data_IF_901505843324
#
_entry.id   IF_901505843324
#
_cell.length_a   1.000
_cell.length_b   1.000
_cell.length_c   1.000
_cell.angle_alpha   90.00
_cell.angle_beta   90.00
_cell.angle_gamma   90.00
#
_symmetry.space_group_name_H-M   'P 1'
#
loop_
_entity.id
_entity.type
_entity.pdbx_description
1 polymer ?
#
# COMPACT_ATOMS: atom_id res chain seq x y z
N UNK A 1 -5.58 15.30 16.07
CA UNK A 1 -4.19 15.02 16.25
C UNK A 1 -2.88 14.70 16.61
N UNK A 2 -3.62 14.74 18.78
CA UNK A 2 -2.47 13.81 19.57
C UNK A 2 -3.35 12.23 19.33
N UNK A 3 -4.19 11.73 18.84
CA UNK A 3 -4.32 10.64 18.53
C UNK A 3 -4.09 10.33 17.32
N UNK A 4 -3.70 11.03 16.03
CA UNK A 4 -2.73 10.25 14.73
C UNK A 4 -1.34 10.17 14.84
N UNK A 5 -0.48 11.11 16.25
CA UNK A 5 0.60 10.92 16.50
C UNK A 5 0.94 9.81 17.09
N UNK A 6 -0.45 9.30 18.14
CA UNK A 6 -0.35 8.13 18.75
C UNK A 6 -0.05 6.67 17.77
N UNK A 7 -0.75 6.77 16.88
CA UNK A 7 -0.84 5.78 15.50
C UNK A 7 -0.03 6.13 14.48
N UNK A 8 0.82 6.85 14.43
CA UNK A 8 1.98 7.07 13.62
C UNK A 8 2.96 6.38 14.42
N UNK A 9 3.41 6.47 15.38
CA UNK A 9 4.23 6.17 16.95
C UNK A 9 4.38 4.93 17.06
N UNK A 10 3.10 4.36 17.20
CA UNK A 10 2.95 2.92 16.67
C UNK A 10 3.31 1.87 16.49
N UNK A 11 2.95 2.73 14.99
CA UNK A 11 2.82 2.34 13.06
C UNK A 11 4.49 2.50 13.21
N UNK A 12 5.28 3.33 13.69
CA UNK A 12 6.71 3.53 13.33
C UNK A 12 7.56 2.38 14.50
N UNK A 13 6.93 2.11 15.64
CA UNK A 13 7.49 1.13 16.10
C UNK A 13 7.52 -0.38 15.89
N UNK A 14 5.75 -0.85 15.67
CA UNK A 14 6.08 -2.15 15.58
C UNK A 14 5.91 -2.55 13.71
N UNK A 15 6.19 -1.77 12.81
CA UNK A 15 6.21 -1.75 11.09
C UNK A 15 7.97 -2.10 11.12
N UNK A 16 8.60 -1.06 12.12
CA UNK A 16 10.18 -0.97 11.88
C UNK A 16 10.54 -2.67 12.75
N UNK A 17 9.88 -3.37 13.76
CA UNK A 17 10.33 -4.48 14.59
C UNK A 17 9.62 -5.61 13.45
N UNK A 18 8.81 -5.65 13.09
CA UNK A 18 8.31 -6.10 11.93
C UNK A 18 9.75 -6.41 10.40
N UNK A 19 10.02 -5.36 10.03
CA UNK A 19 10.71 -5.39 8.86
C UNK A 19 12.50 -5.94 9.05
N UNK A 20 12.73 -5.09 10.52
CA UNK A 20 14.24 -6.02 10.87
C UNK A 20 14.22 -7.11 11.45
N UNK A 21 13.15 -7.99 12.18
CA UNK A 21 13.13 -9.36 12.03
C UNK A 21 13.22 -9.99 10.48
N UNK A 22 12.34 -9.71 9.64
CA UNK A 22 12.52 -10.65 8.46
C UNK A 22 13.66 -10.12 7.26
N UNK A 23 14.35 -8.72 7.58
CA UNK A 23 15.14 -8.52 6.68
C UNK A 23 16.68 -9.58 6.19
N UNK A 24 16.47 -10.30 6.69
CA UNK A 24 17.49 -11.36 6.59
C UNK A 24 17.68 -12.49 5.54
N UNK A 25 15.93 -12.85 5.47
CA UNK A 25 15.49 -14.28 5.14
C UNK A 25 15.35 -14.33 3.91
N UNK A 26 14.79 -15.03 3.40
CA UNK A 26 14.68 -15.82 1.97
C UNK A 26 13.14 -16.02 2.34
N UNK A 27 12.43 -15.00 2.23
CA UNK A 27 10.81 -14.92 2.51
C UNK A 27 9.87 -15.64 1.26
N UNK A 28 9.09 -15.86 1.35
CA UNK A 28 8.35 -16.36 0.19
C UNK A 28 7.33 -15.16 -0.36
N UNK A 29 7.25 -14.76 -1.77
CA UNK A 29 7.16 -13.63 -2.36
C UNK A 29 5.95 -12.88 -1.46
N UNK A 30 4.79 -13.61 -1.25
CA UNK A 30 3.94 -12.57 -0.71
C UNK A 30 4.44 -11.98 0.48
N UNK A 31 5.28 -12.74 1.48
CA UNK A 31 5.52 -12.17 2.45
C UNK A 31 6.76 -10.82 2.21
N UNK A 32 7.01 -10.90 1.13
CA UNK A 32 8.41 -9.88 0.63
C UNK A 32 7.27 -8.63 0.54
N UNK A 33 6.49 -9.03 -0.15
CA UNK A 33 5.45 -8.16 -0.93
C UNK A 33 4.90 -7.25 -0.05
N UNK A 34 4.01 -7.95 1.61
CA UNK A 34 3.68 -7.40 2.90
C UNK A 34 4.92 -6.69 3.27
N UNK A 35 5.64 -7.47 3.51
CA UNK A 35 7.02 -6.44 4.22
C UNK A 35 7.47 -5.08 3.30
N UNK A 36 7.28 -5.21 1.86
CA UNK A 36 7.85 -3.90 1.21
C UNK A 36 6.42 -2.90 1.53
N UNK A 37 4.86 -3.49 2.03
CA UNK A 37 3.96 -2.40 2.36
C UNK A 37 4.20 -1.98 3.67
N UNK A 38 4.83 -2.89 4.66
CA UNK A 38 5.23 -2.22 6.08
C UNK A 38 6.31 -1.24 5.66
N UNK A 39 7.15 -1.85 5.45
CA UNK A 39 8.43 -0.60 5.42
C UNK A 39 8.36 0.85 4.24
N UNK A 40 7.47 0.58 3.54
CA UNK A 40 6.74 2.25 3.06
C UNK A 40 6.09 2.69 4.04
N UNK A 41 5.08 1.81 5.00
CA UNK A 41 3.95 2.38 5.54
C UNK A 41 4.98 3.35 7.24
N UNK A 42 5.68 2.27 7.80
CA UNK A 42 7.25 3.14 8.67
C UNK A 42 7.85 4.08 7.43
N UNK A 43 8.12 4.21 7.09
CA UNK A 43 8.84 5.11 6.38
C UNK A 43 7.70 6.50 6.22
N UNK A 44 6.87 6.42 5.97
CA UNK A 44 5.65 7.37 5.78
C UNK A 44 5.45 8.08 6.95
N UNK A 45 4.89 7.01 8.27
CA UNK A 45 4.75 6.87 9.43
C UNK A 45 5.63 8.49 10.31
N UNK A 46 7.18 8.24 9.96
CA UNK A 46 7.82 9.13 10.27
C UNK A 46 8.00 10.34 9.83
N UNK A 47 8.06 10.23 8.32
CA UNK A 47 7.86 11.60 7.59
C UNK A 47 6.48 12.45 7.91
N UNK A 48 5.12 11.52 8.14
CA UNK A 48 3.88 12.71 8.51
C UNK A 48 3.88 12.83 10.69
N UNK A 49 4.35 11.86 11.14
CA UNK A 49 4.37 12.01 12.40
C UNK A 49 4.96 13.86 12.70
N UNK A 50 6.52 13.92 11.48
CA UNK A 50 7.10 15.07 11.67
C UNK A 50 5.99 16.18 10.91
N UNK A 51 5.21 15.99 9.89
CA UNK A 51 4.91 17.33 9.38
C UNK A 51 3.08 17.34 10.06
N UNK A 52 3.13 16.17 10.76
CA UNK A 52 1.89 16.66 11.86
C UNK A 52 2.29 17.76 13.27
N UNK A 53 3.16 17.44 13.72
CA UNK A 53 3.75 18.47 15.15
C UNK A 53 3.54 19.87 14.14
N UNK A 54 3.75 19.93 13.24
CA UNK A 54 4.27 21.02 12.62
C UNK A 54 2.87 21.92 11.78
N UNK A 55 2.04 21.56 11.62
CA UNK A 55 0.66 21.63 11.01
C UNK A 55 -0.08 22.97 11.41
N UNK A 56 -0.13 23.22 13.34
CA UNK A 56 -0.78 23.80 13.43
C UNK A 56 -0.07 25.24 13.45
N UNK A 57 1.42 25.05 13.26
CA UNK A 57 2.22 26.86 13.05
C UNK A 57 2.17 26.57 11.61
N UNK A 58 2.32 26.01 11.12
CA UNK A 58 2.50 26.15 9.49
C UNK A 58 1.14 25.03 8.52
N UNK A 59 0.01 25.89 8.45
CA UNK A 59 -0.98 25.21 7.45
C UNK A 59 -1.17 24.67 6.29
N UNK A 60 -0.24 25.57 5.69
CA UNK A 60 -0.11 24.70 4.45
C UNK A 60 1.17 23.21 4.36
N UNK A 61 1.02 22.82 5.39
CA UNK A 61 2.03 21.55 5.44
C UNK A 61 0.90 20.49 5.56
N UNK A 62 -0.86 20.55 5.45
CA UNK A 62 -1.80 20.16 5.27
C UNK A 62 -1.24 19.77 3.26
N UNK A 63 -0.81 20.21 3.03
CA UNK A 63 -1.04 19.70 1.43
C UNK A 63 -0.40 18.28 1.28
N UNK A 64 1.23 17.93 1.67
CA UNK A 64 2.10 17.25 2.18
C UNK A 64 1.19 16.29 2.56
N UNK A 65 0.80 16.58 3.91
CA UNK A 65 0.22 15.72 4.98
C UNK A 65 -0.65 14.45 3.92
N UNK A 66 -1.43 15.46 2.90
CA UNK A 66 -2.54 15.10 2.18
C UNK A 66 -2.31 14.10 1.28
N UNK A 67 -1.32 14.51 0.44
CA UNK A 67 -0.41 13.80 -0.40
C UNK A 67 0.26 12.32 0.17
N UNK A 68 0.55 12.00 1.08
CA UNK A 68 1.48 11.47 2.04
C UNK A 68 0.27 10.48 1.87
N UNK A 69 -0.93 11.02 2.63
CA UNK A 69 -1.73 9.99 2.98
C UNK A 69 -2.27 9.47 2.13
N UNK A 70 -2.77 9.98 0.67
CA UNK A 70 -2.85 9.40 -0.36
C UNK A 70 -2.68 8.33 -0.80
N UNK A 71 -1.23 8.28 -1.02
CA UNK A 71 -0.12 6.98 -1.48
C UNK A 71 -0.41 6.12 -0.30
N UNK A 72 -0.47 6.24 1.05
CA UNK A 72 -0.68 5.15 1.68
C UNK A 72 -2.52 4.33 2.01
N UNK A 73 -3.29 5.35 1.23
CA UNK A 73 -4.28 4.65 1.37
C UNK A 73 -4.24 3.81 0.38
N UNK A 74 -3.81 4.20 -0.97
CA UNK A 74 -3.85 3.21 -2.22
C UNK A 74 -3.04 1.60 -1.67
N UNK A 75 -1.47 2.00 -1.25
CA UNK A 75 -0.82 0.98 -0.43
C UNK A 75 -1.99 0.08 0.32
N UNK A 76 -3.01 0.86 1.29
CA UNK A 76 -4.16 -0.31 2.05
C UNK A 76 -4.52 -0.91 1.22
N UNK A 77 -5.32 0.01 -0.15
CA UNK A 77 -6.14 -0.91 -1.02
C UNK A 77 -5.73 -2.13 -1.72
N UNK A 78 -4.14 -1.70 -2.25
CA UNK A 78 -3.45 -3.28 -2.34
C UNK A 78 -3.45 -4.11 -1.19
N UNK A 79 -2.95 -3.93 -0.74
CA UNK A 79 -3.04 -4.92 0.73
C UNK A 79 -4.27 -5.15 1.12
N UNK A 80 -5.34 -4.42 0.96
CA UNK A 80 -6.23 -5.46 1.37
C UNK A 80 -6.85 -6.07 0.09
N UNK A 81 -6.65 -5.74 -0.97
CA UNK A 81 -7.19 -6.92 -2.30
C UNK A 81 -5.84 -8.33 -2.03
N UNK A 82 -5.07 -7.79 -1.69
CA UNK A 82 -4.36 -9.28 -1.56
C UNK A 82 -5.24 -9.79 -0.16
N UNK A 83 -4.96 -9.36 1.10
CA UNK A 83 -6.05 -10.11 2.21
C UNK A 83 -7.15 -10.68 1.53
N UNK A 84 -8.26 -9.97 0.82
CA UNK A 84 -9.51 -10.32 -0.07
C UNK A 84 -9.11 -11.60 -0.53
N UNK A 85 -8.05 -12.06 -1.47
CA UNK A 85 -7.78 -13.25 -2.33
C UNK A 85 -7.63 -14.78 -0.99
N UNK A 86 -7.25 -14.16 0.18
CA UNK A 86 -6.53 -14.89 0.45
C UNK A 86 -7.84 -15.46 1.61
N UNK A 87 -8.48 -14.05 2.01
CA UNK A 87 -10.48 -15.14 2.14
C UNK A 87 -11.33 -15.59 1.55
N UNK A 88 -11.19 -15.39 0.13
CA UNK A 88 -11.85 -15.73 -0.18
C UNK A 88 -11.83 -17.34 -1.00
N UNK A 89 -10.32 -17.45 -1.28
CA UNK A 89 -9.40 -19.35 -0.65
C UNK A 89 -10.21 -19.41 0.24
N UNK A 90 -9.88 -19.43 1.64
CA UNK A 90 -10.23 -19.74 3.06
C UNK A 90 -11.91 -20.46 3.22
N UNK A 91 -12.48 -19.35 2.35
CA UNK A 91 -14.11 -19.54 2.58
C UNK A 91 -14.69 -20.45 1.39
N UNK A 92 -13.51 -20.32 0.16
CA UNK A 92 -14.25 -21.53 -1.02
C UNK A 92 -13.53 -22.76 -0.39
N UNK A 93 -12.81 -22.96 0.67
CA UNK A 93 -12.36 -24.18 0.87
C UNK A 93 -10.79 -24.69 0.37
N UNK A 94 -10.38 -23.89 -0.27
CA UNK A 94 -8.96 -24.23 -0.81
C UNK A 94 -8.04 -24.17 -0.25
N UNK A 95 -6.85 -25.17 -0.24
CA UNK A 95 -6.04 -25.48 0.33
C UNK A 95 -4.68 -24.87 0.30
N UNK A 96 -4.15 -24.62 0.90
CA UNK A 96 -3.20 -23.42 0.93
C UNK A 96 -1.85 -23.03 0.14
N UNK A 97 -1.68 -24.11 -0.67
CA UNK A 97 -0.99 -24.11 -2.51
C UNK A 97 -1.45 -23.74 -3.16
N UNK A 98 -3.05 -23.98 -3.28
CA UNK A 98 -3.49 -22.86 -4.13
C UNK A 98 -4.27 -21.98 -4.20
N UNK A 99 -4.04 -20.94 -2.53
CA UNK A 99 -4.53 -19.73 -2.35
C UNK A 99 -3.01 -19.06 -2.27
N UNK A 100 -1.79 -19.64 -2.15
CA UNK A 100 -0.50 -19.34 -2.39
C UNK A 100 -0.37 -19.05 -4.33
N UNK A 101 -0.75 -19.73 -5.39
CA UNK A 101 -0.81 -19.30 -6.12
C UNK A 101 -1.38 -18.15 -7.01
N UNK A 102 -2.63 -17.79 -6.17
CA UNK A 102 -3.13 -16.75 -6.95
C UNK A 102 -2.81 -15.55 -6.27
N UNK A 103 -2.24 -15.22 -4.68
CA UNK A 103 -1.56 -14.79 -3.91
C UNK A 103 -0.53 -13.74 -4.89
N UNK A 104 0.45 -15.18 -5.48
CA UNK A 104 2.00 -14.92 -5.77
C UNK A 104 1.66 -14.37 -6.93
N UNK A 105 0.36 -14.38 -7.69
CA UNK A 105 0.02 -14.05 -9.54
C UNK A 105 -0.36 -12.56 -9.32
N UNK A 106 -1.22 -11.91 -7.65
CA UNK A 106 -1.56 -11.11 -7.63
C UNK A 106 -0.11 -10.10 -7.45
N UNK A 107 0.30 -10.83 -6.29
CA UNK A 107 1.70 -10.36 -6.13
C UNK A 107 2.47 -9.63 -7.13
N UNK A 108 2.96 -10.68 -8.10
CA UNK A 108 3.66 -10.25 -9.22
C UNK A 108 2.83 -9.39 -10.03
N UNK A 109 1.88 -9.54 -10.70
CA UNK A 109 1.21 -8.66 -11.33
C UNK A 109 1.44 -7.26 -11.17
N UNK A 110 1.09 -6.60 -9.70
CA UNK A 110 2.00 -5.70 -8.97
C UNK A 110 2.81 -5.02 -9.11
N UNK A 111 4.23 -5.94 -8.80
CA UNK A 111 5.03 -5.36 -9.20
C UNK A 111 5.26 -4.88 -10.23
N UNK A 112 5.16 -6.17 -10.94
CA UNK A 112 5.59 -6.04 -12.39
C UNK A 112 4.89 -4.72 -13.34
N UNK A 113 3.53 -3.90 -12.60
CA UNK A 113 3.24 -2.82 -13.44
C UNK A 113 4.27 -1.74 -13.01
N UNK A 114 5.05 -1.62 -11.83
CA UNK A 114 5.87 -0.64 -11.40
C UNK A 114 7.48 -1.08 -12.31
N UNK A 115 8.07 -1.93 -12.49
CA UNK A 115 8.84 -1.89 -13.27
C UNK A 115 8.87 -1.59 -14.91
N UNK A 116 7.08 -2.04 -15.24
CA UNK A 116 6.99 -1.45 -17.00
C UNK A 116 6.73 -0.40 -16.96
N UNK A 117 5.69 1.12 -15.94
CA UNK A 117 6.04 1.87 -15.48
C UNK A 117 7.33 2.63 -15.58
N UNK A 118 8.21 2.40 -14.76
CA UNK A 118 9.84 2.91 -15.07
C UNK A 118 10.12 3.02 -16.37
N UNK A 119 10.10 1.55 -17.06
CA UNK A 119 10.93 1.15 -18.43
C UNK A 119 10.23 2.51 -19.67
N UNK A 120 8.61 2.80 -19.37
CA UNK A 120 7.89 3.45 -19.87
C UNK A 120 8.35 4.91 -20.11
N UNK A 121 8.93 5.51 -18.59
CA UNK A 121 9.56 6.30 -18.78
C UNK A 121 10.74 6.70 -19.21
N UNK A 122 11.57 6.01 -19.07
CA UNK A 122 12.59 5.52 -19.93
C UNK A 122 12.63 6.01 -21.09
N UNK A 123 11.80 5.49 -21.91
CA UNK A 123 11.37 5.56 -23.40
C UNK A 123 10.84 6.98 -23.57
N UNK A 124 9.99 7.53 -22.77
CA UNK A 124 9.58 8.80 -22.69
C UNK A 124 11.16 10.16 -22.62
N UNK A 125 11.91 9.77 -22.08
CA UNK A 125 13.05 10.28 -21.85
C UNK A 125 13.58 10.78 -23.24
N UNK A 126 13.86 9.59 -23.86
CA UNK A 126 14.53 9.53 -24.87
C UNK A 126 13.74 9.62 -26.26
N UNK A 127 12.23 9.51 -26.59
CA UNK A 127 11.37 10.62 -26.92
C UNK A 127 11.43 12.01 -27.35
N UNK A 128 11.85 12.46 -25.80
CA UNK A 128 12.17 13.76 -25.82
C UNK A 128 13.45 14.27 -25.25
N UNK A 129 14.20 13.28 -26.04
CA UNK A 129 15.94 13.88 -26.42
C UNK A 129 16.65 14.11 -25.16
N UNK A 130 15.63 13.64 -23.66
CA UNK A 130 16.80 13.62 -22.84
C UNK A 130 17.67 12.60 -22.51
N UNK A 131 17.26 12.21 -23.19
CA UNK A 131 18.23 10.24 -22.95
C UNK A 131 18.59 9.86 -24.50
N UNK A 132 20.04 9.49 -24.66
CA UNK A 132 20.57 8.98 -26.21
C UNK A 132 20.07 7.37 -26.44
N UNK A 133 20.07 7.45 -27.81
CA UNK A 133 19.93 5.75 -28.22
C UNK A 133 20.67 4.52 -26.91
N UNK A 134 21.83 4.86 -27.35
CA UNK A 134 22.83 4.00 -26.86
C UNK A 134 22.50 3.91 -24.76
N UNK A 135 21.85 4.97 -24.36
CA UNK A 135 21.61 4.93 -23.12
C UNK A 135 20.60 4.55 -22.73
N UNK A 136 19.76 4.15 -23.72
CA UNK A 136 18.29 3.64 -23.61
C UNK A 136 18.59 2.54 -23.45
N UNK A 137 18.96 1.76 -24.92
CA UNK A 137 19.26 0.75 -24.52
C UNK A 137 20.13 -0.36 -23.54
N UNK A 138 21.21 0.29 -22.42
CA UNK A 138 21.67 -0.17 -21.39
C UNK A 138 20.61 -0.26 -20.26
N UNK A 139 20.17 0.91 -20.10
CA UNK A 139 19.40 0.81 -19.20
C UNK A 139 17.97 -0.04 -19.44
N UNK A 140 17.19 -0.40 -20.42
CA UNK A 140 16.39 -1.07 -20.79
C UNK A 140 16.73 -2.84 -20.51
N UNK A 141 17.82 -2.68 -21.05
CA UNK A 141 18.90 -4.14 -21.05
C UNK A 141 18.93 -4.45 -19.65
N UNK A 142 19.70 -3.75 -19.05
CA UNK A 142 19.67 -3.94 -17.39
C UNK A 142 18.64 -3.64 -16.87
N UNK A 143 17.31 -3.01 -16.79
CA UNK A 143 16.01 -3.53 -16.40
C UNK A 143 16.09 -4.37 -16.55
N UNK A 144 15.33 -4.95 -18.04
CA UNK A 144 15.04 -6.42 -18.24
C UNK A 144 16.20 -7.61 -17.37
N UNK A 145 17.59 -7.58 -17.49
CA UNK A 145 18.20 -8.74 -16.54
C UNK A 145 17.52 -8.67 -14.92
N UNK A 146 17.90 -7.45 -14.40
CA UNK A 146 17.73 -7.14 -12.98
C UNK A 146 15.89 -7.61 -12.67
N UNK A 147 15.13 -7.57 -13.52
CA UNK A 147 13.61 -7.81 -12.94
C UNK A 147 13.79 -9.02 -13.93
N UNK A 148 13.80 -9.46 -14.74
CA UNK A 148 14.05 -10.91 -15.29
C UNK A 148 12.65 -11.49 -15.71
N UNK A 149 11.62 -11.63 -13.56
CA UNK A 149 10.78 -12.53 -13.36
C UNK A 149 9.62 -11.76 -13.26
N UNK A 150 9.50 -10.40 -13.61
CA UNK A 150 8.82 -9.51 -14.03
C UNK A 150 8.20 -9.18 -15.21
N UNK A 151 9.25 -8.88 -16.43
CA UNK A 151 9.25 -7.84 -17.64
C UNK A 151 9.91 -9.21 -18.50
N UNK A 152 8.99 -9.32 -19.74
CA UNK A 152 10.09 -9.67 -20.66
C UNK A 152 11.21 -9.06 -21.35
N UNK A 153 12.27 -9.78 -22.03
CA UNK A 153 13.59 -9.69 -22.07
C UNK A 153 13.57 -8.64 -23.37
N UNK A 154 14.55 -7.19 -23.17
CA UNK A 154 14.40 -6.70 -23.71
C UNK A 154 14.73 -6.71 -25.45
N UNK A 155 14.18 -6.24 -26.91
CA UNK A 155 14.16 -6.51 -27.80
C UNK A 155 15.01 -5.56 -28.45
N UNK A 156 15.42 -4.67 -28.12
CA UNK A 156 16.51 -3.70 -28.75
C UNK A 156 15.67 -2.92 -29.94
N UNK A 157 14.25 -2.64 -29.13
CA UNK A 157 13.10 -2.24 -30.06
C UNK A 157 12.89 -0.49 -29.72
N UNK A 158 13.64 -0.08 -29.01
CA UNK A 158 13.06 1.19 -28.50
C UNK A 158 11.92 1.57 -27.52
N UNK A 159 11.58 0.51 -27.00
CA UNK A 159 9.66 -0.25 -26.78
C UNK A 159 10.08 -0.57 -25.13
N UNK A 160 9.25 -0.39 -24.61
CA UNK A 160 9.93 -0.64 -22.94
C UNK A 160 9.25 -1.96 -22.87
N UNK A 161 9.90 -2.90 -22.32
CA UNK A 161 9.63 -4.11 -22.14
C UNK A 161 8.37 -4.47 -21.61
N UNK A 162 7.55 -5.58 -22.44
CA UNK A 162 6.03 -5.90 -21.82
C UNK A 162 6.39 -6.68 -20.18
N UNK A 163 5.11 -6.45 -19.63
CA UNK A 163 4.74 -7.33 -18.63
C UNK A 163 4.94 -8.53 -18.94
N UNK A 164 5.69 -9.85 -18.37
CA UNK A 164 4.99 -11.07 -18.06
C UNK A 164 3.50 -11.49 -17.47
N UNK A 165 3.24 -10.50 -16.73
CA UNK A 165 1.53 -10.39 -16.08
C UNK A 165 0.88 -9.74 -16.82
N UNK A 166 -0.87 -10.09 -16.95
CA UNK A 166 -1.68 -9.22 -17.39
C UNK A 166 -1.57 -7.44 -16.50
N UNK A 167 -2.54 -6.69 -16.99
CA UNK A 167 -2.28 -5.33 -16.36
C UNK A 167 -3.06 -5.75 -14.75
N UNK A 168 -2.05 -4.59 -14.08
CA UNK A 168 -2.62 -4.54 -12.39
C UNK A 168 -3.72 -3.42 -12.48
N UNK A 169 -4.75 -3.57 -11.64
CA UNK A 169 -5.79 -3.02 -11.24
C UNK A 169 -5.47 -1.05 -11.24
N UNK A 170 -6.42 -0.44 -11.76
CA UNK A 170 -6.25 1.11 -11.17
C UNK A 170 -6.91 1.14 -9.60
N UNK A 171 -6.91 2.26 -9.57
CA UNK A 171 -7.78 2.76 -8.29
C UNK A 171 -8.78 2.51 -7.87
N UNK A 172 -9.82 2.47 -9.38
CA UNK A 172 -10.93 2.52 -9.48
C UNK A 172 -11.34 0.65 -9.59
N UNK A 173 -10.67 0.17 -10.32
CA UNK A 173 -10.51 -1.17 -10.03
C UNK A 173 -10.40 -1.91 -8.42
N UNK A 174 -9.87 -1.40 -8.18
CA UNK A 174 -9.36 -1.62 -6.83
C UNK A 174 -10.54 -1.55 -5.80
N UNK A 175 -11.12 -0.29 -5.67
CA UNK A 175 -12.09 -0.07 -5.54
C UNK A 175 -13.67 -0.96 -5.83
N UNK A 176 -13.56 -1.05 -6.84
CA UNK A 176 -15.11 -2.05 -7.59
C UNK A 176 -14.79 -3.10 -7.06
N UNK A 177 -13.53 -4.17 -7.06
CA UNK A 177 -13.20 -5.42 -6.28
C UNK A 177 -13.27 -5.55 -5.07
N UNK A 178 -13.23 -5.21 -3.91
CA UNK A 178 -12.96 -4.77 -2.77
C UNK A 178 -14.66 -4.11 -2.63
N UNK A 179 -15.39 -3.89 -3.35
CA UNK A 179 -16.77 -3.17 -2.90
C UNK A 179 -17.80 -4.34 -3.34
N UNK A 180 -17.54 -5.12 -4.51
CA UNK A 180 -18.17 -6.60 -4.54
C UNK A 180 -17.72 -7.88 -3.65
N UNK A 181 -16.98 -7.39 -2.94
CA UNK A 181 -16.52 -8.76 -1.80
C UNK A 181 -17.25 -8.26 -0.40
N UNK A 182 -18.45 -9.59 -0.13
CA UNK A 182 -19.35 -9.32 1.21
C UNK A 182 -18.25 -8.91 2.62
N UNK A 183 -17.49 -9.72 2.65
CA UNK A 183 -16.79 -9.54 3.79
C UNK A 183 -15.79 -8.60 4.28
N UNK A 184 -15.10 -7.60 3.12
CA UNK A 184 -14.68 -6.52 2.89
C UNK A 184 -15.14 -5.62 2.40
N UNK A 185 -15.97 -5.40 1.87
CA UNK A 185 -17.11 -4.21 1.26
C UNK A 185 -16.95 -2.86 1.77
N UNK A 186 -17.13 -2.79 3.21
CA UNK A 186 -17.17 -2.00 4.14
C UNK A 186 -15.63 -1.29 4.10
N UNK A 187 -14.84 -1.87 3.91
CA UNK A 187 -13.58 -1.27 4.00
C UNK A 187 -13.31 -0.58 2.57
N UNK A 188 -13.95 -0.53 1.18
CA UNK A 188 -14.14 0.34 0.59
C UNK A 188 -14.10 1.55 0.34
N UNK A 189 -14.93 1.37 1.36
CA UNK A 189 -15.20 3.26 1.35
C UNK A 189 -13.95 4.02 1.89
N UNK A 190 -13.48 3.26 2.31
CA UNK A 190 -11.51 3.80 2.41
C UNK A 190 -11.02 5.01 1.21
N UNK A 191 -11.66 4.26 -0.21
CA UNK A 191 -11.13 4.69 -1.58
C UNK A 191 -12.02 5.84 -1.61
N UNK A 192 -13.08 6.55 -0.53
CA UNK A 192 -13.54 8.10 -0.55
C UNK A 192 -12.57 8.80 0.05
N UNK A 193 -11.57 8.13 0.90
CA UNK A 193 -10.42 8.88 1.54
C UNK A 193 -9.60 9.14 0.26
N UNK A 194 -8.90 8.06 -0.51
CA UNK A 194 -8.19 8.29 -1.73
C UNK A 194 -8.41 9.57 -2.50
N UNK A 195 -9.86 9.38 -3.33
CA UNK A 195 -10.35 10.02 -4.22
C UNK A 195 -10.49 11.54 -4.04
N UNK A 196 -10.61 11.45 -2.42
CA UNK A 196 -10.74 13.45 -1.74
C UNK A 196 -8.98 13.51 -1.61
N UNK A 197 -8.11 13.32 -1.22
CA UNK A 197 -6.96 13.55 -1.14
C UNK A 197 -6.11 13.68 -2.63
N UNK A 198 -7.01 12.62 -3.70
CA UNK A 198 -6.82 13.20 -4.88
C UNK A 198 -6.62 14.76 -5.59
N UNK A 199 -7.57 15.52 -4.92
CA UNK A 199 -7.12 16.59 -5.26
C UNK A 199 -6.29 17.58 -4.96
N UNK A 200 -4.93 16.97 -4.60
CA UNK A 200 -3.27 17.44 -4.42
C UNK A 200 -2.53 17.13 -6.04
N UNK A 201 -3.34 16.35 -6.22
CA UNK A 201 -2.69 15.85 -7.65
C UNK A 201 -2.81 16.24 -9.07
N UNK A 202 -4.19 16.65 -8.93
CA UNK A 202 -5.18 16.97 -10.06
C UNK A 202 -5.51 18.40 -9.66
N UNK A 203 -5.29 19.39 -10.81
CA UNK A 203 -5.96 20.84 -11.04
C UNK A 203 -7.32 20.75 -11.31
N UNK A 204 -8.36 21.36 -10.78
CA UNK A 204 -9.80 21.36 -11.22
C UNK A 204 -10.20 22.11 -10.08
N UNK A 205 -11.44 22.69 -10.65
CA UNK A 205 -12.55 23.57 -10.09
C UNK A 205 -12.81 22.90 -8.65
N UNK A 206 -13.24 22.18 -8.73
CA UNK A 206 -13.46 21.25 -7.54
C UNK A 206 -12.81 20.98 -6.62
N UNK A 207 -11.16 20.08 -6.94
CA UNK A 207 -10.00 20.22 -5.94
C UNK A 207 -9.41 21.52 -5.69
N UNK A 208 -9.64 22.78 -6.17
CA UNK A 208 -9.21 24.02 -5.77
C UNK A 208 -10.30 24.76 -5.29
N UNK A 209 -11.71 24.32 -4.87
CA UNK A 209 -12.47 24.47 -4.11
C UNK A 209 -12.34 23.77 -2.76
N UNK A 210 -11.79 22.27 -2.91
CA UNK A 210 -11.61 21.43 -1.37
C UNK A 210 -10.66 22.02 -1.03
N UNK A 211 -8.92 22.33 -1.63
CA UNK A 211 -8.14 23.01 -0.80
C UNK A 211 -8.53 24.37 -0.41
N UNK A 212 -9.34 25.22 -0.63
CA UNK A 212 -9.73 26.24 -0.04
C UNK A 212 -10.31 26.06 1.39
N UNK A 213 -10.53 25.39 1.38
CA UNK A 213 -11.87 24.71 3.21
C UNK A 213 -10.96 25.05 4.40
N UNK A 214 -11.22 25.98 5.26
CA UNK A 214 -10.65 25.90 6.83
C UNK A 214 -9.78 24.65 6.80
N UNK A 215 -8.31 24.92 7.60
CA UNK A 215 -8.03 23.81 7.79
C UNK A 215 -8.65 23.28 9.04
N UNK A 216 -9.08 23.55 10.11
CA UNK A 216 -9.96 23.66 11.21
C UNK A 216 -11.15 21.77 10.61
N UNK A 217 -11.56 22.12 9.07
CA UNK A 217 -12.27 21.24 8.64
C UNK A 217 -11.71 19.58 7.92
N UNK A 218 -10.54 20.27 7.63
CA UNK A 218 -9.46 19.35 7.00
C UNK A 218 -9.09 18.73 7.79
N UNK A 219 -8.20 19.02 9.22
CA UNK A 219 -7.74 17.89 10.08
C UNK A 219 -8.58 16.47 10.62
N UNK A 220 -9.54 16.71 10.99
CA UNK A 220 -10.32 15.40 11.13
C UNK A 220 -10.82 14.47 10.06
N UNK A 221 -10.30 14.84 8.90
CA UNK A 221 -10.68 13.86 7.57
C UNK A 221 -8.77 13.12 7.28
N UNK A 222 -7.88 13.91 7.75
CA UNK A 222 -6.45 14.07 8.21
C UNK A 222 -6.38 12.47 9.07
N UNK A 223 -7.02 12.61 10.23
CA UNK A 223 -6.85 12.20 11.68
C UNK A 223 -7.96 10.53 11.53
N UNK A 224 -8.97 10.55 10.92
CA UNK A 224 -9.60 9.48 10.48
C UNK A 224 -8.83 8.99 9.14
N UNK A 225 -8.28 9.46 8.65
CA UNK A 225 -7.12 8.58 7.26
C UNK A 225 -6.02 7.77 7.72
N UNK A 226 -5.22 8.32 8.90
CA UNK A 226 -4.65 8.13 9.81
C UNK A 226 -4.50 6.33 10.30
N UNK A 227 -5.94 6.86 10.91
CA UNK A 227 -6.54 5.48 11.93
C UNK A 227 -6.66 4.41 11.07
N UNK A 228 -6.73 4.35 9.49
CA UNK A 228 -6.94 3.05 8.76
C UNK A 228 -5.52 2.52 8.96
N UNK A 229 -4.22 3.52 8.44
CA UNK A 229 -3.28 3.21 8.55
C UNK A 229 -2.69 1.86 9.47
N UNK A 230 -3.49 1.88 11.35
CA UNK A 230 -3.10 0.92 11.81
C UNK A 230 -3.80 -0.61 11.31
N UNK A 231 -4.72 -0.54 10.80
CA UNK A 231 -5.30 -1.68 9.99
C UNK A 231 -4.38 -2.01 9.04
N UNK A 232 -4.15 -1.13 7.90
CA UNK A 232 -2.84 -1.59 7.16
C UNK A 232 -1.94 -2.58 7.76
N UNK A 233 -1.25 -2.10 8.70
CA UNK A 233 -0.02 -2.80 9.04
C UNK A 233 -0.76 -4.08 9.82
N UNK A 234 -1.95 -4.30 10.61
CA UNK A 234 -2.31 -5.28 11.11
C UNK A 234 -2.53 -6.57 9.58
N UNK A 235 -3.21 -5.86 9.07
CA UNK A 235 -3.28 -6.88 7.40
C UNK A 235 -2.36 -7.24 6.24
N UNK A 236 -1.18 -6.27 6.83
CA UNK A 236 0.02 -7.02 6.07
C UNK A 236 0.62 -8.25 7.06
N UNK A 237 0.59 -7.77 8.64
CA UNK A 237 1.24 -8.88 9.49
C UNK A 237 0.35 -10.07 9.72
N UNK A 238 -0.87 -10.03 9.19
CA UNK A 238 -1.83 -11.07 9.48
C UNK A 238 -1.34 -12.09 8.36
N UNK A 239 -1.25 -11.19 7.14
CA UNK A 239 -0.82 -12.32 5.60
C UNK A 239 0.36 -12.69 6.09
N UNK A 240 1.79 -12.14 6.57
CA UNK A 240 3.08 -12.44 7.11
C UNK A 240 2.86 -13.82 7.93
N UNK A 241 1.94 -13.78 9.19
CA UNK A 241 2.03 -14.80 9.86
C UNK A 241 1.23 -16.10 9.04
N UNK A 242 0.35 -16.07 8.43
CA UNK A 242 -0.29 -17.00 7.33
C UNK A 242 1.11 -18.13 6.87
N UNK A 243 2.08 -17.16 6.40
CA UNK A 243 3.34 -18.26 5.62
C UNK A 243 4.20 -18.32 6.59
N UNK A 244 4.89 -17.32 7.80
CA UNK A 244 5.97 -17.89 8.39
C UNK A 244 5.34 -18.27 10.15
N UNK A 245 4.42 -18.01 10.66
CA UNK A 245 3.81 -18.30 11.76
C UNK A 245 4.58 -18.76 12.88
N UNK A 246 5.42 -18.10 13.26
CA UNK A 246 6.59 -17.95 14.18
C UNK A 246 5.95 -16.81 15.46
N UNK A 247 6.24 -17.34 16.53
CA UNK A 247 6.05 -17.00 17.61
C UNK A 247 6.52 -14.89 18.04
N UNK A 248 7.24 -14.78 17.05
CA UNK A 248 7.05 -13.37 16.80
C UNK A 248 5.95 -12.64 15.58
N UNK A 249 5.58 -12.58 14.96
CA UNK A 249 4.53 -12.55 14.37
C UNK A 249 3.60 -12.98 15.22
N UNK A 250 3.12 -14.02 15.76
CA UNK A 250 1.88 -14.17 16.27
C UNK A 250 1.73 -13.04 17.69
N UNK A 251 3.02 -13.02 18.44
CA UNK A 251 3.43 -11.64 19.31
C UNK A 251 2.69 -10.81 18.99
N UNK A 252 2.93 -10.25 17.59
CA UNK A 252 2.72 -8.81 16.75
C UNK A 252 1.34 -8.57 16.67
N UNK A 253 0.53 -10.20 16.27
CA UNK A 253 -0.60 -9.91 15.51
C UNK A 253 -1.15 -9.25 16.82
N UNK A 254 -1.38 -10.25 18.23
CA UNK A 254 -1.85 -10.06 19.62
C UNK A 254 -2.14 -8.49 19.97
N UNK A 255 -1.02 -7.56 20.16
CA UNK A 255 0.04 -6.41 20.10
C UNK A 255 -1.37 -5.82 19.30
N UNK A 256 -1.11 -5.54 17.76
CA UNK A 256 -2.36 -5.12 16.61
C UNK A 256 -3.55 -4.75 16.84
N UNK A 257 -3.89 -6.46 17.27
CA UNK A 257 -5.32 -6.97 17.74
C UNK A 257 -5.71 -5.28 19.18
N UNK A 258 -5.25 -5.64 19.87
CA UNK A 258 -5.55 -4.76 21.35
C UNK A 258 -5.30 -3.95 21.24
N UNK A 259 -4.55 -2.88 20.31
CA UNK A 259 -4.48 -1.59 19.93
C UNK A 259 -5.93 -1.37 18.79
N UNK A 260 -5.52 -2.09 17.68
CA UNK A 260 -7.23 -1.74 17.22
C UNK A 260 -8.17 -1.80 18.07
N UNK A 261 -8.46 -2.73 18.51
CA UNK A 261 -9.61 -2.89 19.97
C UNK A 261 -9.96 -1.62 20.71
N UNK A 262 -8.73 -1.23 21.38
CA UNK A 262 -8.51 0.27 22.11
C UNK A 262 -9.49 1.42 20.95
N UNK A 263 -8.50 1.22 19.90
CA UNK A 263 -9.07 2.29 18.95
C UNK A 263 -10.57 2.38 18.62
N UNK A 264 -10.96 1.24 18.47
CA UNK A 264 -12.50 1.02 18.72
C UNK A 264 -13.47 1.22 19.10
N UNK A 265 -13.03 1.27 20.44
CA UNK A 265 -13.72 1.06 21.47
C UNK A 265 -14.34 -0.70 21.80
N UNK A 266 -14.06 -1.22 21.33
CA UNK A 266 -14.77 -2.88 21.13
C UNK A 266 -13.60 -3.74 22.10
N UNK A 267 -13.47 -5.31 22.53
CA UNK A 267 -13.25 -5.98 22.52
C UNK A 267 -12.12 -6.63 21.35
N UNK A 268 -10.84 -6.79 21.69
CA UNK A 268 -10.07 -7.94 20.82
C UNK A 268 -10.50 -8.84 20.60
N UNK A 269 -11.25 -10.15 20.65
CA UNK A 269 -12.43 -10.72 19.93
C UNK A 269 -13.30 -9.98 18.86
N UNK A 270 -13.47 -8.95 18.87
CA UNK A 270 -14.71 -8.38 17.96
C UNK A 270 -13.48 -7.56 16.74
N UNK A 271 -12.33 -7.47 17.00
CA UNK A 271 -11.40 -7.27 15.99
C UNK A 271 -11.28 -8.45 15.02
N UNK A 272 -10.78 -9.40 15.48
CA UNK A 272 -10.84 -10.83 14.26
C UNK A 272 -11.72 -10.73 13.62
N UNK A 273 -12.91 -10.56 14.51
CA UNK A 273 -14.58 -10.58 13.37
C UNK A 273 -14.73 -9.14 12.45
N UNK A 274 -13.79 -8.39 12.77
CA UNK A 274 -13.58 -6.78 11.88
C UNK A 274 -12.35 -7.24 10.55
N UNK A 275 -11.76 -7.97 11.04
CA UNK A 275 -11.05 -8.38 9.60
C UNK A 275 -11.59 -9.50 8.82
N UNK A 276 -13.14 -10.07 9.35
CA UNK A 276 -13.55 -10.74 8.39
C UNK A 276 -15.21 -10.48 8.04
N UNK A 277 -15.47 -8.20 8.29
CA UNK A 277 -16.53 -8.17 7.65
C UNK A 277 -16.23 -6.52 7.42
#
# INVERSE_FOLDING_TARGET
MGKSIQHLEFIETHGKEIIYHYNKDDVPLPCFFYLGLIERLHSTAISLNALIKTVNDVPEMEFSIGLIVRTVILDFLIGLRGYDIYKEGEEAGSNHDAIDIDLKKYCNITLADGVVKTGKYFVLLNKKEQLSDEKLHETLNKLSGDYSNWIEKYNNDKVAPKSKFEQGLTGSGLFEKISDSPGIKALALHFEKYAMFSKYEHFSAMSYTVLRRPIVDQLPTIDHAIEVFVLHLFICADIIKKYLNDDFINGKIRILTEYIAEVLGVPPAAVEDVADK
#
